data_IF_472864675925
#
_entry.id   IF_472864675925
#
_cell.length_a   1.000
_cell.length_b   1.000
_cell.length_c   1.000
_cell.angle_alpha   90.00
_cell.angle_beta   90.00
_cell.angle_gamma   90.00
#
_symmetry.space_group_name_H-M   'P 1'
#
loop_
_entity.id
_entity.type
_entity.pdbx_description
1 polymer ?
#
# COMPACT_ATOMS: atom_id res chain seq x y z
N UNK A 1 10.49 -11.20 6.86
CA UNK A 1 9.24 -11.54 6.05
C UNK A 1 9.31 -11.63 4.38
N UNK A 2 8.97 -11.73 3.52
CA UNK A 2 8.63 -12.03 2.09
C UNK A 2 6.78 -11.59 1.94
N UNK A 3 6.73 -10.67 0.88
CA UNK A 3 5.53 -10.40 0.90
C UNK A 3 4.71 -11.53 -0.13
N UNK A 4 3.30 -12.01 0.10
CA UNK A 4 2.39 -13.21 -0.39
C UNK A 4 0.97 -12.45 -1.13
N UNK A 5 1.23 -12.90 -2.37
CA UNK A 5 -0.19 -12.94 -2.91
C UNK A 5 -0.10 -13.21 -4.56
N UNK A 6 -1.22 -13.50 -5.18
CA UNK A 6 -1.44 -13.92 -6.43
C UNK A 6 -1.48 -13.26 -8.21
N UNK A 7 -1.54 -13.42 -8.69
CA UNK A 7 -1.28 -13.16 -10.62
C UNK A 7 -2.34 -13.36 -10.98
N UNK A 8 -3.08 -12.48 -12.28
CA UNK A 8 -4.19 -12.54 -13.12
C UNK A 8 -5.37 -12.34 -11.89
N UNK A 9 -6.27 -13.56 -11.94
CA UNK A 9 -7.51 -13.70 -11.70
C UNK A 9 -7.25 -14.46 -10.26
N UNK A 10 -6.11 -14.83 -9.48
CA UNK A 10 -5.83 -15.25 -8.18
C UNK A 10 -5.61 -14.51 -7.31
N UNK A 11 -5.98 -12.85 -7.76
CA UNK A 11 -5.80 -12.37 -6.14
C UNK A 11 -5.40 -10.28 -6.97
N UNK A 12 -5.51 -9.68 -5.91
CA UNK A 12 -5.24 -8.36 -6.11
C UNK A 12 -4.52 -8.01 -4.69
N UNK A 13 -3.58 -7.18 -4.65
CA UNK A 13 -2.56 -6.97 -3.76
C UNK A 13 -1.65 -7.81 -3.45
N UNK A 14 -1.10 -7.40 -1.89
CA UNK A 14 0.24 -8.43 -1.58
C UNK A 14 -0.30 -8.29 0.64
N UNK A 15 -0.08 -9.72 0.50
CA UNK A 15 0.22 -9.26 2.05
C UNK A 15 1.52 -9.91 2.73
N UNK A 16 1.56 -9.47 3.87
CA UNK A 16 2.57 -9.92 4.68
C UNK A 16 3.56 -8.50 4.22
N UNK A 17 4.57 -8.48 4.95
CA UNK A 17 5.77 -7.28 4.75
C UNK A 17 5.21 -6.10 4.71
N UNK A 18 6.35 -5.39 4.16
CA UNK A 18 5.81 -3.52 4.52
C UNK A 18 4.73 -3.37 3.27
N UNK A 19 4.74 -4.31 2.09
CA UNK A 19 3.39 -3.60 1.25
C UNK A 19 1.99 -4.00 1.82
N UNK A 20 1.74 -4.47 2.92
CA UNK A 20 0.57 -5.36 3.20
C UNK A 20 0.19 -3.76 4.10
N UNK A 21 1.25 -2.97 4.39
CA UNK A 21 0.86 -1.98 5.47
C UNK A 21 -0.05 -0.37 4.06
N UNK A 22 0.70 -0.60 2.92
CA UNK A 22 -0.23 0.40 2.27
C UNK A 22 -1.36 -0.19 1.69
N UNK A 23 -1.78 -1.35 2.16
CA UNK A 23 -3.14 -1.49 1.78
C UNK A 23 -4.36 -0.83 2.56
N UNK A 24 -3.73 -0.74 4.17
CA UNK A 24 -4.42 -0.39 5.32
C UNK A 24 -4.09 1.37 5.96
N UNK A 25 -3.23 1.96 4.82
CA UNK A 25 -3.03 3.41 5.06
C UNK A 25 -3.36 4.48 4.08
N UNK A 26 -3.62 5.49 3.97
CA UNK A 26 -4.09 6.36 2.71
C UNK A 26 -3.05 7.54 2.82
N UNK A 27 -2.06 7.88 1.88
CA UNK A 27 -1.38 9.21 1.52
C UNK A 27 -2.24 10.46 1.62
N UNK A 28 -1.86 11.38 2.73
CA UNK A 28 -2.45 12.59 2.73
C UNK A 28 -1.30 13.28 2.48
N UNK A 29 -1.72 13.96 1.25
CA UNK A 29 -0.49 15.65 0.55
C UNK A 29 -1.20 16.75 1.45
N UNK A 30 -0.42 17.07 2.52
CA UNK A 30 -0.32 18.66 2.86
C UNK A 30 0.31 19.69 2.42
N UNK A 31 0.00 20.85 1.64
CA UNK A 31 0.44 21.85 0.95
C UNK A 31 0.72 23.11 1.86
N UNK A 32 1.64 24.05 2.60
CA UNK A 32 1.60 25.06 2.92
C UNK A 32 2.21 26.06 2.09
N UNK A 33 1.09 27.56 2.34
CA UNK A 33 1.59 28.23 1.55
C UNK A 33 1.79 29.68 2.59
N UNK A 34 3.26 30.11 2.90
CA UNK A 34 3.82 31.06 3.49
C UNK A 34 2.99 32.28 2.39
N UNK A 35 2.49 33.48 2.86
CA UNK A 35 2.26 34.50 2.78
C UNK A 35 3.62 35.48 2.44
#
# INVERSE_FOLDING_TARGET
EAPFGGFKRSGMGREMGMHAVQLYTEVKNVFFSEE
#
